data_IF_766387045741
#
_entry.id   IF_766387045741
#
_cell.length_a   1.000
_cell.length_b   1.000
_cell.length_c   1.000
_cell.angle_alpha   90.00
_cell.angle_beta   90.00
_cell.angle_gamma   90.00
#
_symmetry.space_group_name_H-M   'P 1'
#
loop_
_entity.id
_entity.type
_entity.pdbx_description
1 polymer ?
#
# COMPACT_ATOMS: atom_id res chain seq x y z
N UNK A 1 -18.69 12.08 79.33
CA UNK A 1 -18.93 12.71 78.12
C UNK A 1 -16.90 12.46 77.94
N UNK A 2 -16.79 11.39 77.07
CA UNK A 2 -15.26 11.17 76.72
C UNK A 2 -15.21 11.68 75.29
N UNK A 3 -14.16 12.99 75.38
CA UNK A 3 -13.70 13.62 74.07
C UNK A 3 -12.89 12.85 73.32
N UNK A 4 -13.49 12.22 72.25
CA UNK A 4 -12.35 11.82 71.28
C UNK A 4 -11.28 12.67 70.43
N UNK A 5 -10.32 12.49 71.02
CA UNK A 5 -9.29 12.76 69.77
C UNK A 5 -8.92 12.48 69.05
N UNK A 6 -9.24 13.37 67.86
CA UNK A 6 -8.98 13.27 66.51
C UNK A 6 -7.68 13.05 66.32
N UNK A 7 -6.78 12.04 65.67
CA UNK A 7 -5.50 12.15 65.49
C UNK A 7 -5.55 12.76 64.16
N UNK A 8 -4.89 13.75 64.01
CA UNK A 8 -4.64 14.74 62.18
C UNK A 8 -3.69 13.44 61.71
N UNK A 9 -3.68 12.88 60.93
CA UNK A 9 -3.57 11.63 60.46
C UNK A 9 -2.42 12.16 59.30
N UNK A 10 -2.82 13.28 59.05
CA UNK A 10 -2.28 14.21 58.00
C UNK A 10 -1.04 15.15 58.02
N UNK A 11 -0.95 15.44 59.87
CA UNK A 11 0.16 15.90 60.45
C UNK A 11 0.85 15.32 60.57
N UNK A 12 0.66 13.42 61.36
CA UNK A 12 1.81 12.69 61.37
C UNK A 12 2.14 12.26 60.06
N UNK A 13 1.61 11.63 58.74
CA UNK A 13 2.23 11.57 57.93
C UNK A 13 3.21 12.56 57.24
N UNK A 14 2.58 14.07 57.44
CA UNK A 14 3.84 14.76 57.52
C UNK A 14 4.96 15.04 57.97
N UNK A 15 5.13 15.06 59.16
CA UNK A 15 6.03 14.80 59.91
C UNK A 15 6.95 13.24 59.87
N UNK A 16 6.35 12.50 59.00
CA UNK A 16 7.39 10.71 58.53
C UNK A 16 7.61 11.33 57.33
N UNK A 17 7.21 12.03 56.97
CA UNK A 17 7.87 12.00 55.49
C UNK A 17 9.29 12.93 55.30
N UNK A 18 10.44 12.23 55.65
CA UNK A 18 11.73 12.86 54.97
C UNK A 18 11.87 12.81 53.35
N UNK A 19 11.58 13.64 52.98
CA UNK A 19 12.19 14.10 51.01
C UNK A 19 13.58 12.88 51.08
N UNK A 20 13.41 12.44 49.66
CA UNK A 20 14.27 11.14 49.49
C UNK A 20 15.52 11.73 49.26
N UNK A 21 15.65 13.07 49.06
CA UNK A 21 16.74 13.85 49.03
C UNK A 21 17.43 14.92 50.03
N UNK A 22 17.11 14.63 51.22
CA UNK A 22 17.21 15.03 52.51
C UNK A 22 18.89 14.82 53.01
N UNK A 23 19.56 13.45 52.20
CA UNK A 23 20.77 12.86 52.82
C UNK A 23 21.82 13.16 51.25
N UNK A 24 21.27 13.66 50.49
CA UNK A 24 22.47 13.95 49.45
C UNK A 24 23.01 15.20 49.36
N UNK A 25 24.51 14.60 49.06
CA UNK A 25 25.65 16.49 48.74
C UNK A 25 24.69 16.97 47.75
N UNK A 26 25.42 17.96 47.31
CA UNK A 26 24.87 19.33 46.36
C UNK A 26 25.24 18.87 44.83
N UNK A 27 26.62 17.95 44.81
CA UNK A 27 26.74 17.71 43.61
C UNK A 27 25.94 16.47 42.93
N UNK A 28 25.55 15.44 44.19
CA UNK A 28 24.68 14.78 43.79
C UNK A 28 23.03 14.97 43.58
N UNK A 29 22.65 15.85 44.11
CA UNK A 29 21.23 16.90 43.87
C UNK A 29 21.61 17.23 42.18
N UNK A 30 22.21 17.78 42.02
CA UNK A 30 22.95 18.30 40.65
C UNK A 30 22.68 16.83 39.42
N UNK A 31 23.64 15.98 40.10
CA UNK A 31 23.92 15.12 38.87
C UNK A 31 22.54 14.50 39.05
N UNK A 32 21.37 14.02 39.55
CA UNK A 32 20.28 13.33 39.34
C UNK A 32 19.69 14.29 38.86
N UNK A 33 19.19 15.71 39.02
CA UNK A 33 18.58 16.80 38.08
C UNK A 33 19.08 16.59 36.77
N UNK A 34 20.55 16.70 36.22
CA UNK A 34 20.79 16.60 34.94
C UNK A 34 20.60 15.10 34.33
N UNK A 35 20.38 13.95 35.15
CA UNK A 35 20.38 13.03 34.65
C UNK A 35 18.68 12.78 34.29
N UNK A 36 17.89 13.44 35.18
CA UNK A 36 16.15 13.63 34.65
C UNK A 36 15.88 14.68 33.20
N UNK A 37 16.97 15.58 33.66
CA UNK A 37 16.19 16.32 32.55
C UNK A 37 16.98 15.45 31.40
N UNK A 38 17.61 14.50 31.41
CA UNK A 38 18.31 13.68 30.09
C UNK A 38 16.98 13.22 29.63
N UNK A 39 16.95 11.94 30.64
CA UNK A 39 15.87 11.24 30.35
C UNK A 39 14.42 11.87 29.75
N UNK A 40 14.49 12.57 30.72
CA UNK A 40 13.03 13.76 30.16
C UNK A 40 13.08 14.21 28.45
N UNK A 41 14.54 14.66 28.06
CA UNK A 41 14.84 15.38 26.37
C UNK A 41 14.75 13.76 25.29
N UNK A 42 15.64 12.76 25.99
CA UNK A 42 15.32 11.53 25.34
C UNK A 42 13.81 10.98 25.31
N UNK A 43 13.16 10.66 26.39
CA UNK A 43 11.97 10.85 25.89
C UNK A 43 11.28 11.55 25.12
N UNK A 44 11.33 12.85 25.54
CA UNK A 44 10.86 13.47 24.26
C UNK A 44 11.26 13.57 22.99
N UNK A 45 12.39 13.57 22.55
CA UNK A 45 12.92 13.17 21.18
C UNK A 45 12.52 11.83 20.83
N UNK A 46 12.58 10.70 21.50
CA UNK A 46 11.75 9.38 21.08
C UNK A 46 10.02 9.48 20.78
N UNK A 47 9.51 10.43 21.56
CA UNK A 47 8.30 10.22 21.66
C UNK A 47 7.83 11.68 19.73
N UNK A 48 8.78 12.42 19.59
CA UNK A 48 9.21 13.16 18.61
C UNK A 48 8.75 12.30 17.59
N UNK A 49 10.22 11.55 17.35
CA UNK A 49 10.26 10.72 16.56
C UNK A 49 9.46 9.55 16.25
N UNK A 50 8.76 8.98 16.89
CA UNK A 50 7.50 8.08 16.72
C UNK A 50 6.77 8.39 16.46
N UNK A 51 6.16 9.82 16.84
CA UNK A 51 5.06 10.27 16.30
C UNK A 51 5.22 11.03 14.85
N UNK A 52 6.40 11.06 14.47
CA UNK A 52 6.48 11.62 13.10
C UNK A 52 6.49 10.17 12.10
N UNK A 53 7.16 8.79 12.70
CA UNK A 53 6.96 7.32 12.11
C UNK A 53 5.76 6.96 11.84
N UNK A 54 4.99 7.20 12.91
CA UNK A 54 3.34 7.09 12.81
C UNK A 54 2.31 8.09 12.08
N UNK A 55 3.30 9.18 11.89
CA UNK A 55 1.95 9.60 10.75
C UNK A 55 2.30 9.45 9.30
N UNK A 56 0.93 9.55 9.20
CA UNK A 56 0.58 9.00 7.88
C UNK A 56 1.03 9.95 6.87
N UNK A 57 2.34 9.96 5.79
CA UNK A 57 2.23 10.81 5.21
C UNK A 57 1.10 11.89 4.60
N UNK A 58 2.07 12.56 3.84
CA UNK A 58 1.07 13.69 2.88
C UNK A 58 0.39 12.98 1.99
N UNK A 59 -0.67 13.18 1.20
CA UNK A 59 -0.80 12.82 -0.27
C UNK A 59 0.28 13.50 -1.42
N UNK A 60 0.44 12.68 -2.07
CA UNK A 60 1.70 13.28 -3.02
C UNK A 60 0.93 14.41 -3.90
N UNK A 61 1.80 15.25 -4.79
CA UNK A 61 1.28 16.69 -5.64
C UNK A 61 1.64 16.25 -6.85
N UNK A 62 2.93 15.54 -6.43
CA UNK A 62 3.81 15.11 -7.65
C UNK A 62 3.85 13.46 -8.40
N UNK A 63 4.40 13.23 -9.35
CA UNK A 63 4.45 11.87 -9.90
C UNK A 63 5.45 10.99 -9.60
N UNK A 64 6.35 12.02 -9.03
CA UNK A 64 7.78 11.26 -8.56
C UNK A 64 7.38 11.18 -7.09
N UNK A 65 6.70 11.82 -6.34
CA UNK A 65 6.48 11.92 -5.10
C UNK A 65 5.36 10.80 -4.73
N UNK A 66 4.43 10.59 -5.72
CA UNK A 66 3.31 9.59 -5.68
C UNK A 66 4.66 8.11 -5.75
N UNK A 67 5.10 7.92 -6.77
CA UNK A 67 6.09 6.80 -7.30
C UNK A 67 7.34 6.52 -5.87
N UNK A 68 7.87 7.29 -4.87
CA UNK A 68 8.28 7.78 -4.26
C UNK A 68 7.59 6.82 -2.58
N UNK A 69 6.07 7.41 -2.52
CA UNK A 69 4.98 6.89 -1.54
C UNK A 69 5.08 5.79 -1.86
N UNK A 70 4.75 5.11 -2.96
CA UNK A 70 4.48 4.02 -2.94
C UNK A 70 5.85 2.73 -2.71
N UNK A 71 6.51 3.21 -3.08
CA UNK A 71 7.94 2.63 -2.93
C UNK A 71 8.41 2.30 -1.28
N UNK A 72 7.69 2.97 -0.54
CA UNK A 72 8.63 3.41 0.93
C UNK A 72 7.52 2.03 1.59
N UNK A 73 8.41 1.66 2.77
CA UNK A 73 7.66 1.24 3.81
C UNK A 73 6.95 1.34 4.28
N UNK A 74 6.25 2.68 4.39
CA UNK A 74 5.50 3.79 5.06
C UNK A 74 4.23 3.36 4.61
N UNK A 75 4.57 2.95 3.49
CA UNK A 75 2.79 2.74 2.42
C UNK A 75 2.68 1.35 2.85
N UNK A 76 3.32 0.80 2.97
CA UNK A 76 2.79 -1.09 3.50
C UNK A 76 2.28 -0.68 5.17
N UNK A 77 2.72 -0.11 5.64
CA UNK A 77 2.08 0.67 6.95
C UNK A 77 0.89 0.93 7.23
N UNK A 78 0.17 1.57 6.23
CA UNK A 78 -0.92 2.15 6.06
C UNK A 78 -1.75 1.19 6.14
N UNK A 79 -3.22 1.49 6.51
CA UNK A 79 -4.70 0.73 6.45
C UNK A 79 -4.87 0.41 5.06
N UNK A 80 -5.33 -0.50 4.58
CA UNK A 80 -5.85 -0.81 3.41
C UNK A 80 -6.93 0.22 2.38
N UNK A 81 -7.45 1.44 3.57
CA UNK A 81 -8.28 2.33 2.62
C UNK A 81 -7.56 3.72 2.16
N UNK A 82 -6.51 4.02 3.50
CA UNK A 82 -5.13 4.65 2.41
C UNK A 82 -4.34 4.26 1.74
N UNK A 83 -4.38 2.69 1.71
CA UNK A 83 -3.11 2.44 0.06
C UNK A 83 -3.60 2.60 -0.63
N UNK A 84 -5.35 2.25 -0.73
CA UNK A 84 -6.24 2.77 -1.72
C UNK A 84 -6.19 4.36 -2.16
N UNK A 85 -6.34 5.10 -1.42
CA UNK A 85 -6.39 6.17 -1.68
C UNK A 85 -5.40 6.98 -2.11
N UNK A 86 -3.56 6.47 -1.46
CA UNK A 86 -2.71 6.82 -2.51
C UNK A 86 -2.27 6.03 -3.63
N UNK A 87 -2.68 5.02 -3.98
CA UNK A 87 -2.67 4.18 -5.24
C UNK A 87 -3.07 4.87 -5.98
N UNK A 88 -4.75 5.46 -5.78
CA UNK A 88 -5.46 6.43 -6.52
C UNK A 88 -5.07 7.59 -7.12
N UNK A 89 -4.45 8.39 -6.08
CA UNK A 89 -3.91 9.55 -6.06
C UNK A 89 -2.97 9.83 -7.51
N UNK A 90 -1.90 8.50 -6.86
CA UNK A 90 -0.88 7.84 -7.80
C UNK A 90 -1.25 8.15 -9.32
N UNK A 91 -2.43 6.97 -9.00
CA UNK A 91 -2.54 6.88 -10.71
C UNK A 91 -3.12 8.33 -11.26
N UNK A 92 -3.88 8.76 -10.52
CA UNK A 92 -4.30 10.44 -11.43
C UNK A 92 -2.92 11.61 -11.65
N UNK A 93 -1.99 11.38 -10.86
CA UNK A 93 -0.65 12.15 -11.00
C UNK A 93 -0.16 11.46 -12.43
N UNK A 94 0.26 10.23 -12.08
CA UNK A 94 0.58 9.24 -13.37
C UNK A 94 0.00 9.46 -15.01
N UNK A 95 -1.36 9.29 -14.57
CA UNK A 95 -2.31 9.54 -15.57
C UNK A 95 -2.33 11.25 -16.80
N UNK A 96 -1.89 11.93 -15.85
CA UNK A 96 -1.95 13.40 -16.09
C UNK A 96 -0.45 13.78 -16.71
N UNK A 97 0.06 12.97 -16.38
CA UNK A 97 1.75 13.06 -17.06
C UNK A 97 1.77 13.34 -18.58
N UNK A 98 2.52 13.97 -19.31
CA UNK A 98 3.01 13.51 -20.65
C UNK A 98 3.11 12.37 -21.55
N UNK A 99 2.33 11.75 -22.40
CA UNK A 99 3.24 10.30 -22.53
C UNK A 99 4.86 10.07 -22.43
N UNK A 100 5.52 11.07 -23.04
CA UNK A 100 6.84 10.94 -22.87
C UNK A 100 7.71 10.40 -21.63
N UNK A 101 6.89 11.13 -20.82
CA UNK A 101 7.57 11.46 -19.23
C UNK A 101 6.50 9.51 -18.96
N UNK A 102 5.72 9.43 -18.86
CA UNK A 102 5.31 8.25 -18.70
C UNK A 102 6.06 7.18 -19.18
N UNK A 103 6.90 7.09 -20.48
CA UNK A 103 7.38 6.23 -21.16
C UNK A 103 9.16 6.38 -20.27
N UNK A 104 9.49 7.41 -19.95
CA UNK A 104 10.47 7.58 -19.21
C UNK A 104 10.34 7.17 -17.83
N UNK A 105 9.55 7.08 -16.63
CA UNK A 105 9.59 6.65 -15.92
C UNK A 105 9.17 5.22 -15.94
N UNK A 106 8.25 4.22 -16.60
CA UNK A 106 8.17 2.95 -16.97
C UNK A 106 9.70 2.29 -18.08
N UNK A 107 10.80 3.18 -17.83
CA UNK A 107 11.98 2.92 -18.11
C UNK A 107 12.57 2.39 -16.72
N UNK A 108 12.94 3.04 -15.53
CA UNK A 108 13.18 2.60 -14.33
C UNK A 108 12.48 1.81 -13.66
N UNK A 109 13.57 0.77 -13.62
CA UNK A 109 13.50 -0.21 -13.00
C UNK A 109 12.19 -0.92 -11.59
N UNK A 110 12.96 0.48 -10.66
CA UNK A 110 12.42 0.77 -9.58
C UNK A 110 11.02 1.54 -9.24
N UNK A 111 10.62 1.88 -10.40
CA UNK A 111 9.33 2.60 -10.43
C UNK A 111 8.31 1.56 -11.47
N UNK A 112 8.80 0.68 -12.16
CA UNK A 112 8.76 0.05 -12.45
C UNK A 112 7.93 -1.41 -11.27
N UNK A 113 8.92 -1.95 -10.54
CA UNK A 113 8.65 -2.83 -9.56
C UNK A 113 7.54 -2.43 -8.74
N UNK A 114 7.47 -1.22 -8.14
CA UNK A 114 6.69 -0.69 -7.07
C UNK A 114 5.29 -0.19 -7.91
N UNK A 115 5.06 -0.36 -8.86
CA UNK A 115 3.59 -0.15 -9.88
C UNK A 115 3.30 -1.42 -9.97
N UNK A 116 4.44 -2.14 -10.34
CA UNK A 116 3.62 -3.76 -10.28
C UNK A 116 3.30 -4.53 -9.24
N UNK A 117 3.77 -4.15 -8.21
CA UNK A 117 3.49 -4.38 -6.70
C UNK A 117 2.29 -3.99 -6.32
N UNK A 118 2.19 -2.56 -6.58
CA UNK A 118 0.58 -1.91 -6.43
C UNK A 118 -0.59 -2.61 -7.30
N UNK A 119 -0.08 -3.00 -8.67
CA UNK A 119 -0.89 -3.35 -9.32
C UNK A 119 -1.63 -4.93 -8.68
N UNK A 120 -0.50 -5.63 -8.79
CA UNK A 120 -0.46 -7.02 -7.90
C UNK A 120 -1.40 -7.35 -6.95
N UNK A 121 -0.93 -6.39 -5.90
CA UNK A 121 -2.07 -5.67 -4.74
C UNK A 121 -3.40 -6.09 -4.81
N UNK A 122 -3.96 -4.71 -5.61
CA UNK A 122 -5.24 -4.47 -6.25
C UNK A 122 -5.82 -5.56 -7.18
N UNK A 123 -4.98 -6.16 -7.82
CA UNK A 123 -5.68 -7.35 -8.32
C UNK A 123 -5.70 -8.62 -7.17
N UNK A 124 -5.09 -8.70 -6.44
CA UNK A 124 -5.41 -9.68 -5.65
C UNK A 124 -6.83 -9.23 -4.56
N UNK A 125 -7.06 -7.88 -4.32
CA UNK A 125 -7.99 -7.87 -3.63
C UNK A 125 -9.07 -7.63 -4.72
N UNK A 126 -9.10 -7.70 -5.74
CA UNK A 126 -10.17 -8.19 -6.67
C UNK A 126 -10.84 -9.32 -6.66
N UNK A 127 -9.28 -10.01 -6.49
CA UNK A 127 -9.32 -12.17 -6.84
C UNK A 127 -10.08 -12.57 -5.80
N UNK A 128 -9.73 -11.63 -4.41
CA UNK A 128 -10.73 -12.14 -3.55
C UNK A 128 -12.00 -11.58 -3.17
N UNK A 129 -12.22 -10.65 -3.54
CA UNK A 129 -13.55 -10.25 -3.73
C UNK A 129 -14.70 -10.75 -4.30
N UNK A 130 -14.33 -11.24 -5.32
CA UNK A 130 -14.79 -12.46 -6.82
C UNK A 130 -15.04 -13.47 -5.89
N UNK A 131 -14.02 -13.85 -5.24
CA UNK A 131 -14.16 -15.55 -4.76
C UNK A 131 -15.40 -15.55 -3.90
N UNK A 132 -15.77 -14.53 -2.75
CA UNK A 132 -16.62 -13.90 -2.15
C UNK A 132 -17.75 -13.77 -2.70
N UNK A 133 -17.88 -13.91 -4.21
CA UNK A 133 -19.22 -13.71 -4.81
C UNK A 133 -19.49 -11.92 -5.23
N UNK A 134 -18.54 -11.18 -4.46
CA UNK A 134 -18.79 -9.74 -4.58
C UNK A 134 -18.55 -9.45 -5.73
N UNK A 135 -19.65 -9.19 -6.54
CA UNK A 135 -19.04 -8.86 -8.16
C UNK A 135 -18.48 -7.79 -8.03
N UNK A 136 -17.19 -7.88 -8.64
CA UNK A 136 -16.31 -6.37 -8.67
C UNK A 136 -17.38 -5.31 -9.42
N UNK A 137 -17.75 -4.28 -9.08
CA UNK A 137 -18.05 -2.96 -9.37
C UNK A 137 -17.59 -3.05 -10.51
N UNK A 138 -18.32 -2.86 -11.64
CA UNK A 138 -18.08 -3.09 -13.08
C UNK A 138 -16.95 -1.80 -13.07
N UNK A 139 -15.47 -2.06 -13.30
CA UNK A 139 -14.83 -1.13 -13.66
C UNK A 139 -15.52 0.27 -14.33
N UNK A 140 -15.53 1.71 -13.80
CA UNK A 140 -16.72 2.45 -14.21
C UNK A 140 -16.47 2.69 -15.79
N UNK A 141 -17.39 2.57 -16.61
CA UNK A 141 -17.37 2.32 -18.17
C UNK A 141 -17.34 3.61 -18.79
N UNK A 142 -16.21 3.94 -17.59
CA UNK A 142 -15.59 5.14 -18.68
C UNK A 142 -15.07 4.41 -19.91
N UNK A 143 -16.18 4.99 -20.63
CA UNK A 143 -15.57 5.17 -22.38
C UNK A 143 -15.13 4.81 -22.76
N UNK A 144 -15.07 3.13 -22.80
CA UNK A 144 -14.24 2.56 -23.74
C UNK A 144 -15.42 2.76 -25.29
N UNK A 145 -15.24 4.26 -25.66
CA UNK A 145 -15.25 4.15 -27.22
C UNK A 145 -14.97 3.67 -27.66
N UNK A 146 -15.77 3.34 -28.80
CA UNK A 146 -14.25 2.85 -30.18
C UNK A 146 -12.94 2.87 -30.02
N UNK A 147 -12.08 2.24 -29.86
CA UNK A 147 -10.72 2.36 -29.85
C UNK A 147 -10.70 3.12 -31.26
N UNK A 148 -10.96 4.03 -31.88
CA UNK A 148 -11.16 4.95 -33.10
C UNK A 148 -8.84 5.45 -32.60
N UNK A 149 -8.26 5.30 -33.38
CA UNK A 149 -7.32 5.89 -33.59
C UNK A 149 -6.22 5.47 -32.75
N UNK A 150 -6.17 3.95 -33.04
CA UNK A 150 -4.23 3.46 -32.20
C UNK A 150 -4.16 3.12 -33.59
N UNK A 151 -2.63 4.16 -34.15
CA UNK A 151 -2.35 3.80 -35.52
C UNK A 151 -1.69 2.45 -35.25
N UNK A 152 -2.41 1.76 -36.25
CA UNK A 152 -0.71 0.36 -36.48
C UNK A 152 -1.50 -0.63 -36.04
N UNK A 153 -2.56 -1.26 -35.84
CA UNK A 153 -2.95 -2.46 -35.43
C UNK A 153 -4.41 -2.60 -36.37
N UNK A 154 -4.32 -3.16 -37.52
CA UNK A 154 -5.19 -3.85 -38.21
C UNK A 154 -5.06 -5.18 -38.39
N UNK A 155 -5.71 -6.17 -37.76
CA UNK A 155 -5.90 -7.67 -37.71
C UNK A 155 -5.65 -8.36 -39.02
N UNK A 156 -6.38 -7.57 -40.15
CA UNK A 156 -6.10 -8.26 -41.28
C UNK A 156 -4.81 -7.77 -42.11
N UNK A 157 -3.79 -7.02 -41.56
CA UNK A 157 -2.35 -6.41 -42.25
C UNK A 157 -1.27 -7.98 -41.89
N UNK A 158 -1.75 -8.84 -40.75
CA UNK A 158 -1.29 -9.75 -40.00
C UNK A 158 -1.40 -11.18 -41.00
N UNK A 159 0.27 -11.48 -41.27
CA UNK A 159 0.32 -12.48 -42.48
C UNK A 159 -0.56 -13.60 -41.48
N UNK A 160 -0.51 -14.99 -42.10
CA UNK A 160 -0.73 -16.59 -41.69
C UNK A 160 0.44 -16.83 -40.54
N UNK A 161 1.60 -16.50 -41.01
CA UNK A 161 2.87 -16.79 -41.03
C UNK A 161 3.29 -16.22 -39.54
N UNK A 162 2.82 -14.84 -39.63
CA UNK A 162 2.81 -13.78 -38.35
C UNK A 162 1.96 -14.10 -36.89
N UNK A 163 0.97 -14.74 -37.55
CA UNK A 163 -0.18 -15.17 -36.87
C UNK A 163 -0.35 -16.19 -36.18
N UNK A 164 0.66 -17.47 -36.62
CA UNK A 164 1.38 -18.48 -35.95
C UNK A 164 2.38 -17.78 -34.97
N UNK A 165 3.56 -17.47 -35.44
CA UNK A 165 4.46 -16.71 -34.44
C UNK A 165 3.69 -16.25 -33.47
N UNK A 166 2.83 -15.14 -33.59
CA UNK A 166 2.04 -14.63 -32.28
C UNK A 166 1.10 -15.48 -31.33
N UNK A 167 1.19 -16.47 -31.78
CA UNK A 167 0.19 -17.37 -31.07
C UNK A 167 1.37 -18.54 -30.29
N UNK A 168 2.54 -18.68 -30.89
CA UNK A 168 3.92 -19.26 -30.26
C UNK A 168 4.46 -18.79 -29.40
N UNK A 169 4.50 -17.34 -29.38
CA UNK A 169 4.82 -16.30 -28.61
C UNK A 169 4.16 -16.12 -27.38
N UNK A 170 2.97 -16.30 -27.47
CA UNK A 170 1.61 -16.22 -26.32
C UNK A 170 1.20 -17.84 -25.76
N UNK A 171 1.86 -18.91 -26.40
CA UNK A 171 1.93 -19.89 -25.48
C UNK A 171 2.78 -20.13 -24.85
N UNK A 172 4.45 -19.37 -25.14
CA UNK A 172 5.69 -19.46 -24.18
C UNK A 172 5.48 -18.71 -23.45
N UNK A 173 4.85 -17.70 -23.50
CA UNK A 173 4.75 -16.40 -22.03
C UNK A 173 3.89 -17.25 -21.65
N UNK A 174 2.46 -18.19 -21.77
CA UNK A 174 2.10 -18.53 -20.62
C UNK A 174 2.42 -19.39 -19.88
N UNK A 175 3.04 -20.18 -20.58
CA UNK A 175 3.94 -21.39 -19.99
C UNK A 175 4.82 -20.47 -18.92
N UNK A 176 5.65 -19.68 -19.57
CA UNK A 176 6.89 -19.18 -18.37
C UNK A 176 6.41 -18.50 -17.67
N UNK A 177 4.62 -17.62 -17.22
CA UNK A 177 3.82 -17.52 -16.01
C UNK A 177 3.40 -18.67 -15.51
N UNK A 178 2.64 -20.08 -16.07
CA UNK A 178 2.54 -20.97 -15.14
C UNK A 178 3.78 -21.69 -14.49
N UNK A 179 5.02 -21.26 -15.06
CA UNK A 179 5.95 -22.15 -14.29
C UNK A 179 6.45 -21.48 -13.18
N UNK A 180 6.69 -19.86 -13.54
CA UNK A 180 7.21 -18.98 -12.30
C UNK A 180 5.53 -18.94 -11.23
N UNK A 181 4.17 -19.35 -11.08
CA UNK A 181 3.48 -19.23 -10.29
C UNK A 181 3.46 -20.29 -9.61
N UNK A 182 3.99 -21.77 -10.56
CA UNK A 182 4.16 -22.91 -9.84
C UNK A 182 5.31 -22.98 -9.03
N UNK A 183 6.54 -22.38 -8.75
CA UNK A 183 7.64 -21.64 -7.99
C UNK A 183 7.71 -20.34 -6.92
N UNK A 184 6.75 -20.12 -7.18
CA UNK A 184 5.81 -19.01 -6.03
C UNK A 184 4.74 -19.21 -4.63
N UNK A 185 5.00 -20.86 -5.35
CA UNK A 185 4.29 -21.93 -3.99
C UNK A 185 3.10 -21.39 -4.18
N UNK A 186 1.98 -20.35 -4.37
CA UNK A 186 0.58 -19.97 -4.50
C UNK A 186 0.21 -20.74 -5.60
N UNK A 187 -0.32 -22.00 -5.44
CA UNK A 187 -1.39 -22.86 -6.23
C UNK A 187 -2.75 -22.20 -5.96
N UNK A 188 -3.44 -21.83 -5.03
CA UNK A 188 -4.53 -21.35 -4.40
C UNK A 188 -4.97 -20.02 -5.24
N UNK A 189 -3.87 -19.20 -5.45
CA UNK A 189 -4.28 -18.15 -5.86
C UNK A 189 -4.37 -18.00 -7.52
N UNK A 190 -3.02 -18.56 -7.70
CA UNK A 190 -3.04 -19.06 -9.31
C UNK A 190 -4.25 -19.75 -9.95
N UNK A 191 -5.01 -20.61 -9.13
CA UNK A 191 -5.96 -21.33 -9.66
C UNK A 191 -7.54 -20.30 -9.65
N UNK A 192 -7.42 -19.25 -8.50
CA UNK A 192 -8.46 -18.47 -8.81
C UNK A 192 -8.31 -17.79 -9.91
N UNK A 193 -6.82 -17.11 -9.92
CA UNK A 193 -6.84 -15.81 -11.28
C UNK A 193 -7.00 -16.95 -12.48
N UNK A 194 -6.99 -17.65 -13.12
CA UNK A 194 -7.16 -19.14 -14.04
C UNK A 194 -8.44 -19.02 -14.19
N UNK A 195 -9.34 -19.87 -13.16
CA UNK A 195 -10.71 -19.33 -12.94
C UNK A 195 -11.37 -18.09 -13.46
N UNK A 196 -10.75 -16.92 -12.88
CA UNK A 196 -11.04 -15.60 -13.29
C UNK A 196 -11.45 -15.20 -14.62
N UNK A 197 -10.54 -15.56 -14.96
CA UNK A 197 -9.78 -15.15 -16.59
C UNK A 197 -10.83 -16.05 -17.56
N UNK A 198 -11.06 -17.50 -17.50
CA UNK A 198 -12.08 -18.50 -18.11
C UNK A 198 -13.27 -18.05 -17.83
N UNK A 199 -13.89 -17.56 -16.79
CA UNK A 199 -14.93 -16.56 -16.70
C UNK A 199 -15.31 -15.46 -17.97
N UNK A 200 -14.37 -14.14 -17.37
CA UNK A 200 -14.24 -13.32 -18.12
C UNK A 200 -14.21 -13.73 -20.03
N UNK A 201 -13.24 -14.95 -20.37
CA UNK A 201 -13.40 -15.21 -21.95
C UNK A 201 -14.99 -15.48 -22.59
N UNK A 202 -15.13 -16.50 -21.40
CA UNK A 202 -16.76 -17.05 -21.58
C UNK A 202 -17.48 -15.43 -21.42
N UNK A 203 -17.63 -14.81 -20.74
CA UNK A 203 -18.82 -13.54 -21.11
C UNK A 203 -18.40 -12.74 -22.40
N UNK A 204 -17.14 -12.77 -22.46
CA UNK A 204 -16.92 -11.86 -24.16
C UNK A 204 -17.61 -12.84 -25.27
N UNK A 205 -17.22 -14.26 -25.17
CA UNK A 205 -17.89 -14.83 -26.74
C UNK A 205 -19.53 -14.66 -26.49
N UNK A 206 -20.17 -14.55 -25.18
CA UNK A 206 -21.20 -14.07 -25.40
C UNK A 206 -21.88 -12.92 -25.68
N UNK A 207 -20.97 -12.27 -25.68
CA UNK A 207 -21.55 -10.41 -25.79
C UNK A 207 -20.72 -10.02 -26.93
N UNK A 208 -19.62 -10.74 -27.82
CA UNK A 208 -19.44 -10.87 -29.30
C UNK A 208 -20.18 -11.34 -30.18
N UNK A 209 -21.06 -12.84 -29.90
CA UNK A 209 -22.19 -13.04 -30.55
C UNK A 209 -22.85 -12.29 -31.27
N UNK A 210 -23.92 -11.04 -30.43
CA UNK A 210 -25.27 -10.25 -30.55
C UNK A 210 -24.94 -9.24 -31.40
N UNK A 211 -23.67 -9.35 -32.37
CA UNK A 211 -23.88 -7.69 -32.84
C UNK A 211 -23.17 -8.19 -34.16
N UNK A 212 -23.78 -9.14 -34.73
CA UNK A 212 -23.43 -9.48 -36.13
C UNK A 212 -24.70 -10.07 -37.05
N UNK A 213 -25.88 -10.18 -36.63
CA UNK A 213 -26.66 -10.92 -37.41
C UNK A 213 -28.19 -9.48 -37.77
#
# INVERSE_FOLDING_TARGET
MTERARINLDEALAAARTPIDAGWSKRKKIAVACASVGVALAALAGGASYHQLTRPPALPTTADEALAVLASDRFDRLDEERQRQYAAEAGRLLRALPPDQRRALARDEANREALAKTMQEMFDEVARRFARGQEPSAPPQERRGPREGRPGFNPEDITPEQRAQMRERMVERLNEQMAQAAESGNAQDSGLRAEMMKRRAAQRQQRGGRRGG
#
